data_IF_557158406174
#
_entry.id   IF_557158406174
#
_cell.length_a   1.000
_cell.length_b   1.000
_cell.length_c   1.000
_cell.angle_alpha   90.00
_cell.angle_beta   90.00
_cell.angle_gamma   90.00
#
_symmetry.space_group_name_H-M   'P 1'
#
loop_
_entity.id
_entity.type
_entity.pdbx_description
1 polymer ?
#
# COMPACT_ATOMS: atom_id res chain seq x y z
N UNK A 1 -5.39 -4.22 6.79
CA UNK A 1 -4.12 -4.76 6.97
C UNK A 1 -2.70 -3.78 7.46
N UNK A 2 -1.81 -4.51 7.83
CA UNK A 2 -0.85 -3.98 8.79
C UNK A 2 0.48 -4.10 8.50
N UNK A 3 1.53 -3.76 8.80
CA UNK A 3 2.57 -4.02 8.33
C UNK A 3 3.97 -3.20 8.37
N UNK A 4 5.22 -3.73 8.53
CA UNK A 4 6.40 -2.93 8.19
C UNK A 4 6.76 -2.44 6.71
N UNK A 5 6.78 -1.28 6.93
CA UNK A 5 7.27 -0.67 4.88
C UNK A 5 8.36 0.07 5.61
N UNK A 6 9.52 0.55 4.56
CA UNK A 6 10.67 1.27 4.38
C UNK A 6 10.17 2.53 3.68
N UNK A 7 10.10 3.40 4.61
CA UNK A 7 9.26 4.75 3.95
C UNK A 7 10.82 5.62 3.58
N UNK A 8 11.10 6.03 2.68
CA UNK A 8 12.03 7.23 2.39
C UNK A 8 11.77 8.71 2.68
N UNK A 9 13.07 8.97 3.98
CA UNK A 9 12.98 10.33 4.91
C UNK A 9 13.58 11.41 4.48
N UNK A 10 14.76 11.22 4.53
CA UNK A 10 15.48 12.57 3.37
C UNK A 10 16.92 11.79 3.21
N UNK A 11 17.99 12.29 2.51
CA UNK A 11 19.02 11.96 1.54
C UNK A 11 19.92 11.69 2.94
N UNK A 12 19.75 12.12 4.08
CA UNK A 12 20.78 11.59 5.83
C UNK A 12 20.42 10.57 6.40
N UNK A 13 19.38 10.45 6.49
CA UNK A 13 18.71 8.91 7.02
C UNK A 13 18.47 7.81 6.08
N UNK A 14 18.00 8.36 4.93
CA UNK A 14 17.71 7.58 3.76
C UNK A 14 16.27 6.85 4.21
N UNK A 15 16.12 5.41 4.10
CA UNK A 15 15.11 4.25 4.09
C UNK A 15 14.59 4.23 5.39
N UNK A 16 13.70 4.25 5.72
CA UNK A 16 13.60 4.42 7.87
C UNK A 16 12.21 3.29 7.62
N UNK A 17 12.44 1.75 8.36
CA UNK A 17 11.31 1.21 9.05
C UNK A 17 9.99 1.87 9.65
N UNK A 18 9.32 2.06 9.49
CA UNK A 18 7.96 2.61 9.68
C UNK A 18 7.22 1.99 9.65
N UNK A 19 6.06 1.48 11.00
CA UNK A 19 5.03 0.91 11.09
C UNK A 19 3.81 1.08 10.36
N UNK A 20 2.64 0.57 9.47
CA UNK A 20 1.78 1.26 8.53
C UNK A 20 0.33 0.56 9.00
N UNK A 21 -0.53 1.07 8.84
CA UNK A 21 -1.87 0.38 9.09
C UNK A 21 -3.13 1.15 8.04
N UNK A 22 -3.52 -0.17 7.62
CA UNK A 22 -4.41 0.57 5.84
C UNK A 22 -5.99 0.00 6.87
N UNK A 23 -6.72 0.78 7.15
CA UNK A 23 -8.41 0.94 7.75
C UNK A 23 -9.16 1.64 7.40
N UNK A 24 -10.36 1.05 6.16
CA UNK A 24 -11.50 1.66 6.13
C UNK A 24 -11.03 3.00 4.85
N UNK A 25 -9.98 2.38 4.11
CA UNK A 25 -9.84 3.20 3.07
C UNK A 25 -8.55 4.35 3.25
N UNK A 26 -7.82 4.09 4.57
CA UNK A 26 -7.08 5.57 5.41
C UNK A 26 -6.02 4.42 5.71
N UNK A 27 -4.66 4.74 5.07
CA UNK A 27 -3.20 4.54 5.24
C UNK A 27 -2.50 5.06 6.16
N UNK A 28 -2.48 5.06 7.31
CA UNK A 28 -1.63 5.51 8.50
C UNK A 28 -0.38 4.95 8.64
N UNK A 29 0.66 5.77 9.19
CA UNK A 29 2.05 5.44 10.16
C UNK A 29 2.13 5.65 11.07
N UNK A 30 3.44 5.30 11.45
CA UNK A 30 3.81 5.17 12.70
C UNK A 30 5.07 4.96 12.67
N UNK A 31 5.92 5.95 13.99
CA UNK A 31 7.40 5.27 14.08
C UNK A 31 7.62 4.21 14.44
N UNK A 32 7.26 3.84 15.16
CA UNK A 32 6.48 1.81 15.68
C UNK A 32 5.50 1.30 15.94
N UNK A 33 5.74 -0.14 16.36
CA UNK A 33 4.14 -0.21 16.73
C UNK A 33 3.35 -0.21 17.91
N UNK A 34 4.36 0.29 18.53
CA UNK A 34 3.75 0.29 20.27
C UNK A 34 3.91 2.00 20.43
N UNK A 35 3.93 2.97 19.20
CA UNK A 35 3.66 4.18 19.41
C UNK A 35 1.95 4.37 18.46
N UNK A 36 1.55 3.01 18.20
CA UNK A 36 -0.02 3.32 17.44
C UNK A 36 -0.74 4.37 18.71
N UNK A 37 -0.46 4.04 19.72
CA UNK A 37 -1.66 4.70 20.92
C UNK A 37 -0.66 6.09 21.07
N UNK A 38 0.23 6.54 20.95
CA UNK A 38 0.87 7.89 21.35
C UNK A 38 0.72 8.85 20.06
N UNK A 39 0.30 8.51 18.65
CA UNK A 39 -0.19 9.15 18.44
C UNK A 39 0.41 9.09 16.42
N UNK A 40 -0.55 9.11 15.84
CA UNK A 40 0.09 9.32 14.38
C UNK A 40 0.29 10.30 13.95
N UNK A 41 1.89 9.57 13.02
CA UNK A 41 2.17 10.47 12.04
C UNK A 41 1.65 11.15 10.71
N UNK A 42 1.27 10.33 10.16
CA UNK A 42 0.60 11.07 9.07
C UNK A 42 -0.35 9.84 8.52
N UNK A 43 -1.94 10.22 8.08
CA UNK A 43 -2.50 9.25 7.15
C UNK A 43 -3.12 9.88 5.92
N UNK A 44 -3.01 8.85 4.92
CA UNK A 44 -3.39 9.38 4.04
C UNK A 44 -4.76 8.36 3.24
N UNK A 45 -5.57 9.17 2.93
CA UNK A 45 -6.54 9.10 2.40
C UNK A 45 -6.63 8.10 0.56
N UNK A 46 -7.08 6.73 0.60
CA UNK A 46 -6.34 6.38 -0.21
C UNK A 46 -7.65 6.52 -1.78
N UNK A 47 -8.64 7.01 -1.40
CA UNK A 47 -9.62 7.30 -2.41
C UNK A 47 -9.33 8.82 -3.41
N UNK A 48 -8.08 9.17 -2.90
CA UNK A 48 -7.63 10.43 -3.30
C UNK A 48 -5.90 10.36 -4.31
N UNK A 49 -5.49 8.93 -3.68
CA UNK A 49 -3.80 9.04 -3.85
C UNK A 49 -3.83 7.99 -4.99
N UNK A 50 -2.61 8.29 -5.57
CA UNK A 50 -2.25 7.50 -6.82
C UNK A 50 -1.26 6.52 -6.85
N UNK A 51 -1.59 5.04 -6.92
CA UNK A 51 -0.38 4.38 -6.53
C UNK A 51 0.43 3.54 -8.02
N UNK A 52 2.35 3.95 -7.62
CA UNK A 52 2.74 3.79 -8.94
C UNK A 52 3.27 2.31 -8.40
N UNK A 53 3.84 1.49 -9.02
CA UNK A 53 4.41 0.24 -9.28
C UNK A 53 5.60 0.60 -10.06
N UNK A 54 6.80 0.64 -9.15
CA UNK A 54 8.10 0.44 -9.95
C UNK A 54 8.14 -0.62 -10.54
N UNK A 55 8.80 -0.64 -12.14
CA UNK A 55 8.65 -1.93 -13.21
C UNK A 55 9.91 -2.69 -12.72
N UNK A 56 11.23 -1.84 -12.05
CA UNK A 56 12.34 -2.08 -12.35
C UNK A 56 13.24 -2.24 -10.68
N UNK A 57 12.20 -1.66 -9.63
CA UNK A 57 12.70 -2.37 -8.02
C UNK A 57 11.44 -3.25 -7.80
N UNK A 58 11.39 -4.73 -7.76
CA UNK A 58 10.39 -5.36 -7.37
C UNK A 58 10.03 -5.53 -5.85
N UNK A 59 10.12 -4.56 -5.13
CA UNK A 59 10.01 -4.40 -3.69
C UNK A 59 9.30 -3.25 -3.51
N UNK A 60 9.92 -1.95 -4.28
CA UNK A 60 9.68 -0.92 -4.45
C UNK A 60 7.87 -0.02 -4.89
N UNK A 61 7.19 0.90 -4.47
CA UNK A 61 6.21 1.24 -4.63
C UNK A 61 5.79 2.69 -3.93
N UNK A 62 5.41 3.82 -5.04
CA UNK A 62 5.11 5.27 -4.52
C UNK A 62 3.75 5.19 -4.08
N UNK A 63 3.45 6.47 -3.49
CA UNK A 63 2.10 6.42 -3.30
C UNK A 63 2.33 8.33 -3.13
N UNK A 64 1.11 8.88 -4.48
CA UNK A 64 1.39 10.23 -4.95
C UNK A 64 -0.34 10.80 -4.61
N UNK A 65 -0.06 11.67 -3.41
CA UNK A 65 -1.08 12.18 -2.93
C UNK A 65 -1.27 14.06 -3.31
N UNK A 66 -1.73 14.17 -4.28
CA UNK A 66 -1.70 15.86 -4.93
C UNK A 66 -0.09 15.77 -5.36
N UNK A 67 0.72 16.92 -4.03
CA UNK A 67 2.22 17.67 -4.27
C UNK A 67 2.84 16.56 -3.47
N UNK A 68 1.81 15.86 -2.48
CA UNK A 68 2.93 14.72 -1.76
C UNK A 68 3.20 13.56 -2.26
N UNK A 69 4.23 13.23 -2.36
CA UNK A 69 5.11 11.93 -3.20
C UNK A 69 5.54 11.17 -1.33
N UNK A 70 4.92 9.90 -2.07
CA UNK A 70 5.23 8.65 -0.10
C UNK A 70 6.12 8.10 -1.41
N UNK A 71 7.68 7.44 -0.51
CA UNK A 71 8.49 6.49 -1.87
C UNK A 71 8.28 5.52 -0.80
N UNK A 72 7.87 4.18 -0.77
CA UNK A 72 7.54 2.78 0.00
C UNK A 72 9.01 1.98 -0.78
N UNK A 73 9.10 1.44 0.22
CA UNK A 73 9.93 -0.29 -0.10
C UNK A 73 9.15 -1.24 0.81
N UNK A 74 8.60 -2.44 0.29
CA UNK A 74 8.32 -3.49 1.15
C UNK A 74 9.94 -4.83 1.33
N UNK A 75 9.72 -5.30 2.52
CA UNK A 75 10.81 -5.85 3.18
C UNK A 75 10.80 -7.20 1.83
N UNK A 76 9.14 -8.21 1.26
CA UNK A 76 9.84 -8.99 0.22
C UNK A 76 8.64 -8.51 -1.34
N UNK A 77 9.21 -8.94 -2.86
CA UNK A 77 8.18 -8.81 -3.41
C UNK A 77 7.01 -9.32 -3.02
N UNK A 78 6.02 -10.23 -2.50
CA UNK A 78 5.23 -10.75 -1.66
C UNK A 78 4.63 -9.78 -1.26
N UNK A 79 5.04 -9.10 -0.33
CA UNK A 79 4.69 -8.29 0.43
C UNK A 79 4.14 -6.82 0.01
N UNK A 80 5.31 -6.80 -1.14
CA UNK A 80 5.09 -5.41 -2.57
C UNK A 80 3.09 -5.88 -2.81
N UNK A 81 3.58 -6.98 -3.38
CA UNK A 81 2.20 -7.13 -3.63
C UNK A 81 1.00 -7.08 -2.86
N UNK A 82 0.96 -7.69 -2.08
CA UNK A 82 -0.12 -7.76 -0.72
C UNK A 82 -0.33 -6.16 -0.75
N UNK A 83 0.83 -5.43 -0.01
CA UNK A 83 0.22 -3.60 0.31
C UNK A 83 -0.27 -3.01 -1.44
N UNK A 84 -0.10 -3.45 -2.50
CA UNK A 84 -0.30 -2.85 -4.08
C UNK A 84 -1.97 -3.40 -4.01
N UNK A 85 -2.59 -4.48 -3.97
CA UNK A 85 -3.48 -4.85 -3.89
C UNK A 85 -4.61 -4.42 -2.89
N UNK A 86 -4.23 -4.54 -1.46
CA UNK A 86 -4.67 -3.94 -0.88
C UNK A 86 -5.33 -2.09 -0.76
N UNK A 87 -4.21 -1.81 -1.23
CA UNK A 87 -4.24 -0.30 -1.38
C UNK A 87 -5.18 0.17 -2.54
N UNK A 88 -4.77 -1.14 -3.90
CA UNK A 88 -5.36 -1.06 -4.84
C UNK A 88 -7.35 -1.15 -4.69
N UNK A 89 -7.32 -2.42 -3.96
CA UNK A 89 -8.67 -2.84 -3.79
C UNK A 89 -9.47 -1.42 -3.00
N UNK A 90 -8.95 -1.36 -1.80
CA UNK A 90 -9.31 0.68 -1.21
C UNK A 90 -9.43 1.43 -1.65
N UNK A 91 -8.84 1.76 -2.74
CA UNK A 91 -9.30 3.21 -3.55
C UNK A 91 -10.44 2.48 -4.68
N UNK A 92 -10.17 1.54 -5.25
CA UNK A 92 -11.26 1.18 -6.25
C UNK A 92 -12.80 0.79 -5.48
N UNK A 93 -13.22 1.00 -4.02
CA UNK A 93 -14.26 1.13 -3.29
C UNK A 93 -14.49 -0.72 -2.90
N UNK A 94 -13.39 -1.40 -3.26
CA UNK A 94 -14.10 -2.74 -3.03
C UNK A 94 -13.74 -3.19 -1.98
N UNK A 95 -15.19 -2.82 -0.82
CA UNK A 95 -14.41 -3.62 0.73
C UNK A 95 -14.25 -5.26 0.39
N UNK A 96 -13.23 -5.08 0.95
CA UNK A 96 -12.35 -6.86 1.47
C UNK A 96 -13.10 -6.77 2.76
N UNK A 97 -14.15 -7.03 2.70
CA UNK A 97 -14.55 -7.05 4.19
C UNK A 97 -14.53 -8.67 4.53
N UNK A 98 -14.17 -9.70 5.14
CA UNK A 98 -13.93 -11.15 5.32
C UNK A 98 -15.17 -11.49 5.15
N UNK A 99 -15.14 -12.49 4.37
CA UNK A 99 -16.31 -13.68 4.17
C UNK A 99 -15.72 -14.58 3.40
N UNK A 100 -14.80 -15.79 3.59
CA UNK A 100 -14.80 -17.42 3.21
C UNK A 100 -14.43 -17.25 2.01
N UNK A 101 -14.64 -16.85 0.70
CA UNK A 101 -14.27 -17.28 -0.02
C UNK A 101 -12.62 -17.40 -0.66
N UNK A 102 -12.06 -17.68 -0.61
CA UNK A 102 -10.90 -18.74 -0.50
C UNK A 102 -10.52 -19.97 -1.32
N UNK A 103 -12.06 -20.22 -2.14
CA UNK A 103 -12.20 -21.68 -2.48
C UNK A 103 -12.65 -21.55 -3.87
N UNK A 104 -12.96 -20.93 -4.19
CA UNK A 104 -13.75 -20.81 -5.95
C UNK A 104 -12.98 -19.73 -6.43
N UNK A 105 -12.03 -19.86 -6.91
CA UNK A 105 -11.93 -20.12 -8.96
C UNK A 105 -10.06 -19.37 -8.84
N UNK A 106 -9.76 -20.63 -9.57
CA UNK A 106 -8.12 -20.55 -10.18
C UNK A 106 -8.25 -19.34 -11.73
N UNK A 107 -8.67 -18.38 -11.37
CA UNK A 107 -9.09 -17.03 -12.37
C UNK A 107 -8.03 -16.37 -12.74
N UNK A 108 -6.98 -16.57 -13.36
CA UNK A 108 -6.56 -15.58 -13.89
C UNK A 108 -7.10 -14.46 -14.81
N UNK A 109 -7.99 -14.20 -14.40
CA UNK A 109 -9.09 -13.09 -15.04
C UNK A 109 -9.22 -12.06 -14.27
N UNK A 110 -9.11 -11.82 -13.15
CA UNK A 110 -8.77 -11.06 -11.81
C UNK A 110 -7.43 -9.90 -11.82
N UNK A 111 -6.50 -10.95 -12.17
CA UNK A 111 -5.07 -10.55 -12.61
C UNK A 111 -4.83 -9.68 -13.42
N UNK A 112 -5.86 -9.91 -15.04
CA UNK A 112 -5.84 -9.13 -16.01
C UNK A 112 -6.54 -8.16 -15.86
N UNK A 113 -7.55 -7.78 -15.48
CA UNK A 113 -8.62 -6.28 -15.89
C UNK A 113 -7.84 -5.60 -14.76
N UNK A 114 -7.43 -5.94 -13.70
CA UNK A 114 -6.73 -5.04 -12.38
C UNK A 114 -5.42 -4.48 -13.25
N UNK A 115 -4.59 -5.22 -13.82
CA UNK A 115 -3.66 -5.05 -14.82
C UNK A 115 -3.43 -3.72 -15.33
N UNK A 116 -4.99 -3.68 -16.43
CA UNK A 116 -5.21 -3.03 -17.39
C UNK A 116 -5.65 -1.64 -16.90
N UNK A 117 -6.48 -1.86 -15.61
CA UNK A 117 -6.66 -0.36 -15.32
C UNK A 117 -6.18 0.44 -14.35
N UNK A 118 -5.07 0.04 -14.03
CA UNK A 118 -3.78 0.45 -13.22
C UNK A 118 -2.70 0.93 -14.32
N UNK A 119 -2.79 0.43 -15.49
CA UNK A 119 -1.83 0.73 -16.96
C UNK A 119 -2.40 1.90 -17.69
N UNK A 120 -3.85 2.30 -17.94
CA UNK A 120 -4.32 3.03 -18.89
C UNK A 120 -4.92 4.26 -18.53
N UNK A 121 -3.83 5.01 -17.73
CA UNK A 121 -3.94 6.40 -17.32
C UNK A 121 -2.75 6.95 -17.67
#
# INVERSE_FOLDING_TARGET
MEGFLLKWTNYMTGWQQRWFTLKDGILSYYQSQEEVNSGCKGSLRLSSCDLIVHTTDPRRFDLLLGEQRFYLRALSRGDRQRWVVAIGCCKAGVNVTESEDFRITGNLRFYSRFCLLIVLR
#
